data_IF_169150783485
#
_entry.id   IF_169150783485
#
_cell.length_a   1.000
_cell.length_b   1.000
_cell.length_c   1.000
_cell.angle_alpha   90.00
_cell.angle_beta   90.00
_cell.angle_gamma   90.00
#
_symmetry.space_group_name_H-M   'P 1'
#
loop_
_entity.id
_entity.type
_entity.pdbx_description
1 polymer ?
#
# COMPACT_ATOMS: atom_id res chain seq x y z
N UNK A 1 -30.53 43.59 -46.61
CA UNK A 1 -30.13 43.29 -45.00
C UNK A 1 -30.15 42.05 -45.29
N UNK A 2 -30.77 41.13 -45.59
CA UNK A 2 -31.15 39.65 -45.78
C UNK A 2 -29.87 38.86 -46.16
N UNK A 3 -29.29 38.99 -47.19
CA UNK A 3 -27.97 38.14 -47.83
C UNK A 3 -26.95 38.12 -47.04
N UNK A 4 -26.55 39.51 -46.15
CA UNK A 4 -25.16 38.78 -45.19
C UNK A 4 -25.87 38.59 -44.25
N UNK A 5 -26.85 38.55 -43.68
CA UNK A 5 -26.95 37.67 -42.46
C UNK A 5 -26.93 36.12 -42.90
N UNK A 6 -27.69 35.60 -44.01
CA UNK A 6 -27.32 34.25 -44.41
C UNK A 6 -26.30 33.62 -45.20
N UNK A 7 -25.37 34.63 -45.36
CA UNK A 7 -23.67 34.41 -45.54
C UNK A 7 -22.86 34.24 -43.96
N UNK A 8 -23.35 35.42 -42.88
CA UNK A 8 -22.43 35.07 -41.68
C UNK A 8 -23.14 33.99 -41.27
N UNK A 9 -24.45 33.71 -40.94
CA UNK A 9 -24.83 32.56 -40.43
C UNK A 9 -24.22 30.95 -40.67
N UNK A 10 -23.75 31.18 -41.84
CA UNK A 10 -23.81 30.13 -42.61
C UNK A 10 -22.49 29.43 -42.72
N UNK A 11 -21.21 30.80 -42.31
CA UNK A 11 -19.38 31.02 -42.12
C UNK A 11 -20.08 30.51 -40.96
N UNK A 12 -20.74 30.90 -39.67
CA UNK A 12 -20.61 30.52 -38.49
C UNK A 12 -20.90 29.08 -38.52
N UNK A 13 -21.84 28.87 -38.66
CA UNK A 13 -22.20 27.20 -38.85
C UNK A 13 -21.15 26.39 -39.56
N UNK A 14 -20.24 26.65 -40.68
CA UNK A 14 -19.19 26.07 -41.32
C UNK A 14 -17.74 26.10 -40.37
N UNK A 15 -17.46 27.06 -39.35
CA UNK A 15 -16.80 27.73 -38.25
C UNK A 15 -17.00 26.45 -37.07
N UNK A 16 -18.71 26.24 -36.81
CA UNK A 16 -18.66 25.43 -35.86
C UNK A 16 -18.14 23.84 -35.44
N UNK A 17 -18.88 23.52 -37.46
CA UNK A 17 -18.88 22.19 -37.76
C UNK A 17 -17.47 21.88 -37.76
N UNK A 18 -16.19 22.94 -38.33
CA UNK A 18 -15.25 22.86 -38.38
C UNK A 18 -14.30 22.26 -37.07
N UNK A 19 -14.52 22.96 -36.13
CA UNK A 19 -14.15 23.23 -34.67
C UNK A 19 -14.66 21.83 -34.20
N UNK A 20 -16.29 21.52 -33.59
CA UNK A 20 -16.57 20.11 -33.97
C UNK A 20 -15.84 18.96 -34.60
N UNK A 21 -15.55 18.54 -35.57
CA UNK A 21 -14.50 17.99 -36.36
C UNK A 21 -12.76 18.18 -35.87
N UNK A 22 -12.68 18.88 -35.55
CA UNK A 22 -11.45 19.06 -35.14
C UNK A 22 -11.34 18.49 -33.70
N UNK A 23 -12.61 18.87 -33.07
CA UNK A 23 -12.36 18.32 -31.62
C UNK A 23 -12.76 16.64 -31.44
N UNK A 24 -13.97 16.17 -32.49
CA UNK A 24 -13.65 14.66 -32.85
C UNK A 24 -12.30 14.17 -32.59
N UNK A 25 -11.74 14.62 -33.81
CA UNK A 25 -10.18 14.35 -34.37
C UNK A 25 -9.30 14.55 -33.47
N UNK A 26 -9.39 14.79 -32.21
CA UNK A 26 -8.48 15.28 -31.02
C UNK A 26 -8.81 14.00 -30.62
N UNK A 27 -10.45 13.81 -29.88
CA UNK A 27 -11.03 12.68 -29.49
C UNK A 27 -10.27 11.62 -29.87
N UNK A 28 -10.01 11.17 -31.25
CA UNK A 28 -10.14 10.09 -31.87
C UNK A 28 -8.59 9.76 -31.57
N UNK A 29 -7.38 10.99 -31.81
CA UNK A 29 -6.06 10.34 -31.71
C UNK A 29 -5.55 10.31 -29.91
N UNK A 30 -6.26 11.51 -28.90
CA UNK A 30 -5.85 10.67 -27.43
C UNK A 30 -6.77 9.02 -27.34
N UNK A 31 -7.58 8.69 -27.90
CA UNK A 31 -8.59 6.92 -27.74
C UNK A 31 -7.24 6.16 -28.53
N UNK A 32 -6.95 6.42 -29.54
CA UNK A 32 -5.22 5.97 -30.29
C UNK A 32 -4.59 5.30 -29.23
N UNK A 33 -4.28 6.36 -28.16
CA UNK A 33 -2.97 6.30 -26.91
C UNK A 33 -3.69 5.47 -26.05
N UNK A 34 -4.74 5.02 -26.14
CA UNK A 34 -5.01 3.79 -24.80
C UNK A 34 -4.44 2.41 -25.22
N UNK A 35 -4.08 1.83 -24.08
CA UNK A 35 -3.39 1.01 -24.26
C UNK A 35 -4.07 -0.44 -24.28
N UNK A 36 -4.71 -0.77 -25.50
CA UNK A 36 -5.84 -1.74 -25.82
C UNK A 36 -4.93 -3.01 -25.52
N UNK A 37 -4.39 -2.74 -26.42
CA UNK A 37 -3.57 -4.92 -26.16
C UNK A 37 -2.94 -5.38 -24.89
N UNK A 38 -2.06 -3.75 -24.54
CA UNK A 38 -1.62 -4.18 -23.11
C UNK A 38 -2.60 -4.38 -21.91
N UNK A 39 -4.09 -4.04 -21.83
CA UNK A 39 -4.96 -4.06 -21.26
C UNK A 39 -5.67 -5.70 -20.89
N UNK A 40 -6.40 -6.10 -22.62
CA UNK A 40 -6.74 -7.24 -22.68
C UNK A 40 -4.82 -8.68 -22.31
N UNK A 41 -4.07 -8.75 -22.29
CA UNK A 41 -3.09 -9.30 -22.04
C UNK A 41 -2.91 -9.77 -20.04
N UNK A 42 -3.17 -8.13 -19.97
CA UNK A 42 -3.54 -8.33 -18.56
C UNK A 42 -4.24 -9.92 -17.49
N UNK A 43 -5.17 -10.13 -18.61
CA UNK A 43 -5.72 -11.57 -18.10
C UNK A 43 -5.59 -12.57 -17.71
N UNK A 44 -4.18 -12.75 -18.64
CA UNK A 44 -3.02 -13.63 -18.50
C UNK A 44 -1.52 -13.23 -17.98
N UNK A 45 -1.29 -12.31 -17.85
CA UNK A 45 0.16 -11.49 -18.10
C UNK A 45 0.32 -10.61 -16.81
N UNK A 46 1.42 -11.11 -15.68
CA UNK A 46 1.05 -9.72 -14.79
C UNK A 46 1.96 -8.84 -14.98
N UNK A 47 1.95 -7.12 -15.21
CA UNK A 47 2.68 -6.40 -15.35
C UNK A 47 4.11 -5.95 -14.58
N UNK A 48 5.16 -6.26 -15.05
CA UNK A 48 6.25 -5.79 -14.78
C UNK A 48 6.60 -4.51 -14.03
N UNK A 49 6.39 -3.71 -15.09
CA UNK A 49 6.30 -2.19 -14.89
C UNK A 49 5.59 -1.18 -14.84
N UNK A 50 4.71 -0.39 -14.02
CA UNK A 50 3.90 0.27 -14.14
C UNK A 50 4.12 1.87 -14.28
N UNK A 51 3.29 2.56 -14.76
CA UNK A 51 3.33 3.98 -14.96
C UNK A 51 4.15 4.42 -13.67
N UNK A 52 2.87 4.14 -13.31
CA UNK A 52 3.26 4.80 -11.43
C UNK A 52 4.58 4.93 -11.39
N UNK A 53 5.32 3.55 -10.76
CA UNK A 53 6.52 3.13 -10.74
C UNK A 53 7.60 3.47 -11.28
N UNK A 54 7.31 3.96 -13.14
CA UNK A 54 8.21 4.43 -13.82
C UNK A 54 8.61 5.95 -13.08
N UNK A 55 7.15 6.78 -13.05
CA UNK A 55 7.25 8.29 -12.14
C UNK A 55 8.01 8.22 -11.69
N UNK A 56 8.14 7.45 -9.84
CA UNK A 56 8.88 7.31 -9.04
C UNK A 56 10.36 7.30 -9.26
N UNK A 57 10.65 6.36 -10.35
CA UNK A 57 12.05 6.91 -10.63
C UNK A 57 12.79 7.76 -11.09
N UNK A 58 11.56 8.45 -12.10
CA UNK A 58 11.93 9.90 -12.64
C UNK A 58 12.42 10.96 -11.48
N UNK A 59 10.92 10.84 -10.88
CA UNK A 59 10.64 12.08 -10.01
C UNK A 59 12.32 11.63 -8.72
N UNK A 60 12.75 10.42 -8.79
CA UNK A 60 13.74 10.48 -7.54
C UNK A 60 15.22 10.88 -8.25
N UNK A 61 15.20 10.64 -9.72
CA UNK A 61 16.32 10.99 -10.39
C UNK A 61 16.41 12.32 -10.31
N UNK A 62 14.90 13.35 -10.63
CA UNK A 62 15.23 14.62 -10.43
C UNK A 62 15.75 15.63 -9.41
N UNK A 63 15.76 14.45 -8.64
CA UNK A 63 15.97 15.33 -7.02
C UNK A 63 17.37 14.90 -6.78
N UNK A 64 18.04 13.92 -7.53
CA UNK A 64 19.61 13.73 -7.53
C UNK A 64 19.00 12.33 -6.48
N UNK A 65 18.54 11.44 -6.19
CA UNK A 65 18.35 10.82 -5.39
C UNK A 65 18.33 8.98 -5.94
N UNK A 66 18.83 8.26 -5.31
CA UNK A 66 18.28 6.53 -6.36
C UNK A 66 16.90 6.15 -5.65
N UNK A 67 16.05 5.77 -6.52
CA UNK A 67 14.67 4.93 -5.76
C UNK A 67 15.01 3.45 -6.36
N UNK A 68 15.64 2.17 -5.40
CA UNK A 68 15.00 1.21 -5.81
C UNK A 68 13.90 0.63 -5.61
N UNK A 69 13.26 -0.20 -6.58
CA UNK A 69 11.90 -0.20 -6.34
C UNK A 69 11.73 -2.00 -6.05
N UNK A 70 10.75 -2.01 -5.24
CA UNK A 70 10.63 -3.54 -4.31
C UNK A 70 9.50 -3.54 -4.59
N UNK A 71 9.09 -4.87 -5.60
CA UNK A 71 8.06 -5.65 -5.49
C UNK A 71 8.43 -6.81 -6.12
N UNK A 72 7.20 -7.55 -5.21
CA UNK A 72 6.94 -8.97 -5.67
C UNK A 72 5.65 -9.39 -5.65
N UNK A 73 5.65 -10.21 -6.31
CA UNK A 73 4.21 -10.89 -6.68
C UNK A 73 4.16 -12.02 -6.23
N UNK A 74 2.11 -11.90 -5.64
CA UNK A 74 1.92 -12.95 -4.69
C UNK A 74 0.51 -13.52 -5.01
N UNK A 75 -0.02 -14.72 -5.35
CA UNK A 75 -1.48 -14.95 -6.08
C UNK A 75 -2.70 -14.37 -4.91
N UNK A 76 -3.49 -13.98 -4.98
CA UNK A 76 -4.60 -14.09 -4.07
C UNK A 76 -5.36 -14.85 -3.82
N UNK A 77 -5.20 -15.86 -4.04
CA UNK A 77 -5.08 -17.17 -3.52
C UNK A 77 -4.41 -17.41 -2.23
N UNK A 78 -2.93 -16.96 -2.43
CA UNK A 78 -2.32 -17.26 -0.86
C UNK A 78 -2.29 -15.45 -0.09
N UNK A 79 -2.98 -14.61 -0.49
CA UNK A 79 -3.36 -13.38 1.04
C UNK A 79 -4.65 -14.06 1.54
N UNK A 80 -3.98 -13.73 2.33
CA UNK A 80 -5.54 -13.73 3.73
C UNK A 80 -6.85 -13.31 3.51
N UNK A 81 -7.81 -14.05 3.96
CA UNK A 81 -9.37 -13.10 3.27
C UNK A 81 -9.13 -11.77 4.01
N UNK A 82 -9.41 -11.86 5.34
CA UNK A 82 -8.79 -10.59 6.59
C UNK A 82 -8.19 -9.46 5.62
N UNK A 83 -7.25 -9.64 4.87
CA UNK A 83 -6.28 -8.67 4.39
C UNK A 83 -6.39 -8.27 2.76
N UNK A 84 -7.29 -9.26 2.32
CA UNK A 84 -7.94 -8.55 0.98
C UNK A 84 -9.02 -7.85 1.32
N UNK A 85 -9.99 -8.40 2.53
CA UNK A 85 -11.24 -7.81 2.96
C UNK A 85 -10.57 -6.03 3.46
N UNK A 86 -9.94 -5.80 4.19
CA UNK A 86 -9.61 -4.54 5.13
C UNK A 86 -9.08 -3.40 3.47
N UNK A 87 -8.77 -4.27 2.53
CA UNK A 87 -8.26 -3.12 1.40
C UNK A 87 -9.80 -2.75 0.48
N UNK A 88 -10.36 -4.50 0.18
CA UNK A 88 -12.12 -3.22 0.13
C UNK A 88 -12.67 -2.66 0.71
N UNK A 89 -12.77 -2.50 1.75
CA UNK A 89 -13.33 -1.72 2.80
C UNK A 89 -12.80 -0.33 3.01
N UNK A 90 -11.59 -0.66 2.88
CA UNK A 90 -11.07 0.81 3.04
C UNK A 90 -11.10 1.89 1.57
N UNK A 91 -11.05 1.38 0.61
CA UNK A 91 -10.89 1.87 -0.70
C UNK A 91 -11.97 1.97 -1.57
N UNK A 92 -12.29 0.29 -1.61
CA UNK A 92 -13.77 0.42 -2.60
C UNK A 92 -14.51 -1.06 -2.00
N UNK A 93 -15.82 -0.11 -1.07
CA UNK A 93 -16.94 -1.32 -0.18
C UNK A 93 -17.28 -1.94 -1.12
N UNK A 94 -18.15 -1.34 -2.23
CA UNK A 94 -18.79 -2.05 -3.03
C UNK A 94 -18.26 -2.66 -4.46
N UNK A 95 -17.07 -3.28 -4.29
CA UNK A 95 -16.28 -3.54 -4.85
C UNK A 95 -16.57 -4.79 -6.20
N UNK A 96 -17.16 -5.25 -5.67
CA UNK A 96 -18.06 -6.57 -6.09
C UNK A 96 -18.90 -5.83 -7.27
N UNK A 97 -19.87 -5.58 -6.34
CA UNK A 97 -20.87 -5.24 -7.18
C UNK A 97 -21.06 -4.26 -7.80
N UNK A 98 -19.93 -3.77 -8.58
CA UNK A 98 -20.64 -2.50 -9.82
C UNK A 98 -19.45 -2.82 -10.99
N UNK A 99 -19.40 -2.44 -11.98
CA UNK A 99 -18.44 -2.33 -13.23
C UNK A 99 -17.95 -1.28 -13.09
N UNK A 100 -16.40 -1.00 -12.18
CA UNK A 100 -15.76 -0.61 -12.30
C UNK A 100 -16.13 1.08 -11.71
N UNK A 101 -17.35 1.32 -11.65
CA UNK A 101 -17.32 2.64 -11.01
C UNK A 101 -18.71 2.44 -10.61
N UNK A 102 -18.54 3.29 -8.74
CA UNK A 102 -19.73 3.18 -7.79
C UNK A 102 -20.20 4.34 -8.08
N UNK A 103 -20.92 4.75 -8.26
CA UNK A 103 -22.13 5.78 -8.54
C UNK A 103 -22.75 6.37 -7.14
N UNK A 104 -23.33 5.42 -6.32
CA UNK A 104 -23.67 5.82 -5.35
C UNK A 104 -22.47 6.38 -4.35
N UNK A 105 -21.79 5.91 -4.26
CA UNK A 105 -20.43 6.72 -3.21
C UNK A 105 -20.13 7.97 -4.14
N UNK A 106 -19.92 7.98 -5.23
CA UNK A 106 -19.74 8.89 -6.01
C UNK A 106 -20.73 9.97 -5.43
N UNK A 107 -21.86 10.25 -5.58
CA UNK A 107 -23.06 10.86 -5.30
C UNK A 107 -22.94 11.50 -3.70
N UNK A 108 -23.01 10.18 -2.99
CA UNK A 108 -22.45 10.43 -1.31
C UNK A 108 -21.32 11.18 -1.25
N UNK A 109 -20.14 11.00 -1.97
CA UNK A 109 -18.92 11.67 -1.75
C UNK A 109 -19.52 13.18 -1.84
N UNK A 110 -20.12 13.77 -2.85
CA UNK A 110 -20.40 15.07 -3.25
C UNK A 110 -21.18 15.54 -2.42
N UNK A 111 -22.10 14.96 -2.28
CA UNK A 111 -23.08 15.35 -1.07
C UNK A 111 -22.31 15.68 0.24
N UNK A 112 -21.29 14.94 0.74
CA UNK A 112 -20.40 15.10 2.05
C UNK A 112 -18.91 16.37 1.43
N UNK A 113 -18.98 16.50 0.80
CA UNK A 113 -17.90 17.44 0.35
C UNK A 113 -18.79 19.08 -0.14
N UNK A 114 -19.73 18.86 -0.24
CA UNK A 114 -20.64 20.28 -0.39
C UNK A 114 -21.05 20.67 0.90
N UNK A 115 -21.62 19.66 2.21
CA UNK A 115 -22.29 19.95 3.35
C UNK A 115 -20.46 20.28 4.29
N UNK A 116 -19.53 20.25 3.58
CA UNK A 116 -18.16 19.61 4.44
C UNK A 116 -17.42 21.36 3.78
N UNK A 117 -17.93 21.72 2.61
CA UNK A 117 -17.22 22.97 2.27
C UNK A 117 -15.70 22.42 1.49
N UNK A 118 -15.47 20.96 1.35
CA UNK A 118 -13.74 20.82 1.15
C UNK A 118 -13.99 19.40 0.75
N UNK A 119 -13.11 18.42 0.36
CA UNK A 119 -12.66 17.34 -0.63
C UNK A 119 -12.49 16.53 0.65
N UNK A 120 -13.26 15.65 1.29
CA UNK A 120 -13.42 15.00 2.36
C UNK A 120 -12.93 13.37 1.94
N UNK A 121 -13.53 12.29 1.01
CA UNK A 121 -13.51 11.36 0.39
C UNK A 121 -14.03 11.74 -1.08
N UNK A 122 -12.52 10.72 -1.68
CA UNK A 122 -12.26 10.44 -2.58
C UNK A 122 -13.52 9.56 -3.01
N UNK A 123 -14.19 9.77 -4.54
CA UNK A 123 -14.40 8.40 -5.00
C UNK A 123 -14.00 7.20 -6.06
N UNK A 124 -12.54 7.08 -6.06
CA UNK A 124 -12.36 6.39 -6.98
C UNK A 124 -12.29 5.00 -6.72
N UNK A 125 -12.76 4.38 -7.60
CA UNK A 125 -12.94 3.40 -7.18
C UNK A 125 -11.72 2.26 -7.47
N UNK A 126 -11.28 0.95 -6.88
CA UNK A 126 -10.57 -0.10 -7.45
C UNK A 126 -9.84 0.24 -8.51
N UNK A 127 -10.48 -0.22 -9.37
CA UNK A 127 -10.22 -0.57 -11.02
C UNK A 127 -9.84 0.55 -11.31
N UNK A 128 -10.57 1.99 -10.83
CA UNK A 128 -9.78 3.87 -11.45
C UNK A 128 -8.60 3.44 -10.78
N UNK A 129 -8.59 3.23 -9.49
CA UNK A 129 -7.06 3.20 -8.95
C UNK A 129 -6.30 3.05 -9.58
N UNK A 130 -5.96 1.62 -10.15
CA UNK A 130 -5.68 0.35 -11.05
C UNK A 130 -5.20 1.00 -12.42
N UNK A 131 -6.00 1.43 -13.03
CA UNK A 131 -6.17 2.22 -14.34
C UNK A 131 -5.01 3.34 -14.51
N UNK A 132 -5.31 3.83 -13.42
CA UNK A 132 -4.20 5.30 -13.29
C UNK A 132 -3.01 4.84 -12.55
N UNK A 133 -2.74 3.66 -11.90
CA UNK A 133 -1.49 3.30 -11.16
C UNK A 133 -0.80 2.44 -12.39
N UNK A 134 -1.29 1.77 -13.54
CA UNK A 134 -1.01 1.14 -14.08
C UNK A 134 -0.57 1.75 -15.77
N UNK A 135 -1.43 2.54 -15.56
CA UNK A 135 -1.13 2.96 -17.00
C UNK A 135 -0.72 4.93 -17.37
N UNK A 136 -1.42 5.49 -16.36
CA UNK A 136 -1.63 6.97 -16.31
C UNK A 136 -0.18 7.75 -15.18
N UNK A 137 -0.31 8.90 -15.08
CA UNK A 137 0.63 9.51 -14.61
C UNK A 137 -0.50 10.08 -13.11
N UNK A 138 0.20 10.50 -12.12
CA UNK A 138 -0.16 10.72 -11.19
C UNK A 138 -1.03 12.49 -11.44
N UNK A 139 -0.57 13.22 -12.68
CA UNK A 139 -1.55 14.40 -12.82
C UNK A 139 -2.55 14.86 -12.43
N UNK A 140 -3.01 16.05 -12.12
CA UNK A 140 -4.48 16.24 -11.81
C UNK A 140 -5.02 17.13 -13.31
N UNK A 141 -5.06 15.92 -14.32
CA UNK A 141 -5.67 16.46 -15.51
C UNK A 141 -6.86 15.95 -16.01
N UNK A 142 -7.85 16.85 -16.54
CA UNK A 142 -8.65 16.34 -17.03
C UNK A 142 -9.03 15.08 -18.34
N UNK A 143 -7.80 15.68 -19.02
CA UNK A 143 -7.84 14.73 -20.48
C UNK A 143 -7.31 13.18 -19.50
N UNK A 144 -6.44 12.94 -18.68
CA UNK A 144 -5.74 12.37 -18.26
C UNK A 144 -7.05 11.31 -17.65
N UNK A 145 -8.22 12.04 -16.46
CA UNK A 145 -9.16 11.41 -16.06
C UNK A 145 -10.20 11.13 -16.64
N UNK A 146 -9.76 11.37 -18.00
CA UNK A 146 -10.73 10.64 -19.41
C UNK A 146 -10.70 9.54 -19.43
N UNK A 147 -9.12 9.34 -19.78
CA UNK A 147 -8.51 8.38 -20.29
C UNK A 147 -8.44 7.16 -19.26
N UNK A 148 -8.44 7.34 -17.87
CA UNK A 148 -8.59 6.71 -16.72
C UNK A 148 -10.07 6.11 -16.81
N UNK A 149 -10.95 7.06 -17.08
CA UNK A 149 -12.41 6.02 -17.06
C UNK A 149 -12.77 5.15 -18.50
N UNK A 150 -11.91 5.53 -19.64
CA UNK A 150 -11.72 4.57 -20.41
C UNK A 150 -11.09 3.64 -20.22
N UNK A 151 -9.89 3.40 -19.81
CA UNK A 151 -9.35 2.08 -19.05
C UNK A 151 -10.12 1.52 -18.02
N UNK A 152 -11.07 2.08 -17.37
CA UNK A 152 -11.07 1.63 -15.89
C UNK A 152 -11.87 0.56 -16.88
N UNK A 153 -13.05 1.14 -17.71
CA UNK A 153 -13.96 0.45 -18.73
C UNK A 153 -13.33 -1.03 -19.12
N UNK A 154 -12.11 -0.83 -19.66
CA UNK A 154 -11.58 -2.15 -20.43
C UNK A 154 -11.15 -2.97 -19.40
N UNK A 155 -10.59 -2.66 -18.38
CA UNK A 155 -10.11 -3.18 -17.22
C UNK A 155 -11.38 -4.34 -16.70
N UNK A 156 -12.77 -3.43 -16.56
CA UNK A 156 -13.61 -4.32 -16.50
C UNK A 156 -14.22 -5.39 -17.07
N UNK A 157 -14.03 -4.84 -18.19
CA UNK A 157 -13.97 -5.62 -19.95
C UNK A 157 -13.82 -7.30 -19.90
N UNK A 158 -12.07 -6.52 -20.11
CA UNK A 158 -11.47 -8.09 -20.17
C UNK A 158 -11.22 -9.01 -19.17
N UNK A 159 -11.27 -8.32 -17.84
CA UNK A 159 -10.30 -9.05 -16.50
C UNK A 159 -12.06 -9.39 -15.77
N UNK A 160 -11.74 -10.60 -14.49
CA UNK A 160 -12.37 -11.05 -13.74
C UNK A 160 -12.19 -10.21 -12.65
N UNK A 161 -12.84 -9.90 -11.70
CA UNK A 161 -13.02 -8.67 -10.93
C UNK A 161 -11.83 -9.64 -9.46
N UNK A 162 -12.04 -11.01 -9.55
CA UNK A 162 -10.89 -11.50 -8.36
C UNK A 162 -9.24 -11.15 -9.50
N UNK A 163 -9.18 -11.00 -10.61
CA UNK A 163 -7.63 -11.00 -11.08
C UNK A 163 -7.59 -9.13 -11.23
N UNK A 164 -8.45 -8.64 -11.53
CA UNK A 164 -8.26 -7.09 -10.84
C UNK A 164 -8.04 -6.75 -9.98
N UNK A 165 -8.28 -7.63 -8.77
CA UNK A 165 -7.77 -7.11 -7.52
C UNK A 165 -6.78 -8.03 -6.84
N UNK A 166 -6.60 -9.08 -7.34
CA UNK A 166 -5.10 -9.78 -7.68
C UNK A 166 -3.69 -8.48 -8.10
N UNK A 167 -3.96 -7.31 -9.25
CA UNK A 167 -3.06 -6.88 -10.03
C UNK A 167 -3.07 -6.08 -9.26
N UNK A 168 -4.19 -5.27 -8.64
CA UNK A 168 -3.84 -4.23 -7.58
C UNK A 168 -3.33 -4.16 -6.17
N UNK A 169 -3.20 -5.38 -5.66
CA UNK A 169 -2.78 -5.65 -4.20
C UNK A 169 -1.29 -5.73 -4.51
N UNK A 170 -0.71 -6.15 -6.00
CA UNK A 170 0.74 -6.29 -6.58
C UNK A 170 1.14 -4.90 -7.08
N UNK A 171 0.29 -4.00 -7.51
CA UNK A 171 0.78 -2.78 -8.62
C UNK A 171 0.86 -1.87 -7.32
N UNK A 172 0.28 -1.47 -6.23
CA UNK A 172 0.46 -0.40 -5.88
C UNK A 172 0.96 0.71 -5.02
N UNK A 173 1.43 1.50 -4.64
CA UNK A 173 2.28 1.94 -3.81
C UNK A 173 2.02 1.97 -2.02
N UNK A 174 2.95 1.09 -1.77
CA UNK A 174 2.48 0.80 -0.03
C UNK A 174 3.49 2.12 0.68
N UNK A 175 4.59 2.06 0.15
CA UNK A 175 5.30 3.44 0.95
C UNK A 175 6.19 3.70 -0.51
N UNK A 176 7.58 4.29 -0.15
CA UNK A 176 8.55 5.07 -0.91
C UNK A 176 9.72 3.84 -1.24
N UNK A 177 9.28 3.88 -2.95
CA UNK A 177 9.84 2.21 -3.46
C UNK A 177 8.81 1.34 -3.28
N UNK A 178 8.05 1.10 -2.43
CA UNK A 178 7.22 -0.20 -2.10
C UNK A 178 6.17 -0.65 -2.49
N UNK A 179 6.40 -1.59 -4.28
CA UNK A 179 5.25 -1.91 -4.39
C UNK A 179 4.33 -3.37 -4.42
N UNK A 180 3.30 -3.45 -4.18
CA UNK A 180 2.77 -4.95 -3.86
C UNK A 180 2.60 -4.91 -2.25
N UNK A 181 1.45 -6.13 -2.14
CA UNK A 181 1.01 -6.41 -0.34
C UNK A 181 2.26 -7.09 -0.37
N UNK A 182 2.98 -8.03 -0.85
CA UNK A 182 4.19 -8.94 -0.42
C UNK A 182 4.97 -8.22 0.13
N UNK A 183 5.62 -7.36 -0.97
CA UNK A 183 6.43 -6.53 -0.59
C UNK A 183 6.81 -5.26 0.48
N UNK A 184 5.11 -5.09 0.33
CA UNK A 184 4.94 -4.18 2.07
C UNK A 184 5.09 -5.30 3.33
N UNK A 185 4.37 -6.12 3.51
CA UNK A 185 4.33 -7.25 4.59
C UNK A 185 5.63 -7.55 4.96
N UNK A 186 6.31 -7.80 4.10
CA UNK A 186 7.98 -8.08 4.51
C UNK A 186 8.62 -6.87 4.95
N UNK A 187 8.45 -5.74 4.43
CA UNK A 187 9.17 -4.62 4.52
C UNK A 187 8.69 -4.08 5.68
N UNK A 188 7.45 -4.10 6.09
CA UNK A 188 7.26 -3.50 7.97
C UNK A 188 6.84 -4.52 8.51
N UNK A 189 6.43 -5.97 8.43
CA UNK A 189 6.55 -6.95 9.56
C UNK A 189 7.23 -7.79 9.10
N UNK A 190 8.50 -7.99 8.56
CA UNK A 190 9.52 -9.18 8.71
C UNK A 190 8.55 -10.37 7.38
N UNK A 191 7.75 -10.25 7.22
CA UNK A 191 6.51 -11.45 7.01
C UNK A 191 6.33 -11.45 5.77
N UNK A 192 6.10 -12.75 4.65
CA UNK A 192 4.71 -12.63 3.85
C UNK A 192 3.39 -12.21 3.83
N UNK A 193 3.26 -11.60 2.81
CA UNK A 193 1.51 -11.45 2.89
C UNK A 193 0.63 -12.09 3.38
N UNK A 194 1.01 -13.33 2.88
CA UNK A 194 0.09 -14.85 3.62
C UNK A 194 0.46 -15.08 5.11
N UNK A 195 1.01 -14.13 5.94
CA UNK A 195 0.85 -14.68 7.58
C UNK A 195 0.53 -13.23 7.74
N UNK A 196 0.35 -12.28 7.13
CA UNK A 196 -0.14 -10.77 7.65
C UNK A 196 -1.45 -11.20 8.77
N UNK A 197 -1.11 -10.56 9.99
CA UNK A 197 -1.98 -10.84 11.04
C UNK A 197 -3.16 -9.92 10.70
N UNK A 198 -4.48 -9.73 11.62
CA UNK A 198 -5.85 -9.16 11.14
C UNK A 198 -5.31 -7.24 11.44
N UNK A 199 -4.59 -7.37 12.65
CA UNK A 199 -4.43 -5.41 13.11
C UNK A 199 -3.13 -5.16 11.59
N UNK A 200 -2.29 -6.06 11.17
CA UNK A 200 -1.38 -5.80 10.15
C UNK A 200 -2.05 -5.62 9.24
N UNK A 201 -2.76 -6.05 8.37
CA UNK A 201 -4.10 -6.20 7.17
C UNK A 201 -4.44 -4.73 7.58
N UNK A 202 -5.10 -4.68 8.77
CA UNK A 202 -6.03 -3.13 8.68
C UNK A 202 -4.67 -1.73 8.93
N UNK A 203 -3.41 -1.92 9.33
CA UNK A 203 -3.11 -0.67 9.14
C UNK A 203 -2.30 -1.05 8.10
N UNK A 204 -2.20 -1.74 7.08
CA UNK A 204 -1.28 -1.83 5.32
C UNK A 204 -2.82 -0.98 5.02
N UNK A 205 -3.92 -1.27 4.83
CA UNK A 205 -5.62 -0.60 4.17
C UNK A 205 -5.18 0.78 4.71
N UNK A 206 -5.02 1.37 5.70
CA UNK A 206 -5.28 2.17 6.39
C UNK A 206 -4.37 3.41 5.67
N UNK A 207 -3.30 2.79 5.24
CA UNK A 207 -1.89 3.55 4.18
C UNK A 207 -2.47 3.97 2.72
N UNK A 208 -3.02 3.07 2.53
CA UNK A 208 -3.13 3.39 1.24
C UNK A 208 -3.62 4.79 0.21
N UNK A 209 -4.61 5.40 1.47
CA UNK A 209 -4.65 7.03 0.48
C UNK A 209 -3.59 7.87 0.76
N UNK A 210 -2.42 7.64 1.32
CA UNK A 210 -1.01 8.67 1.43
C UNK A 210 -0.08 8.00 1.72
N UNK A 211 0.67 6.65 1.05
CA UNK A 211 1.52 5.83 1.61
C UNK A 211 3.11 6.86 1.39
N UNK A 212 2.84 7.48 1.18
CA UNK A 212 4.27 8.37 1.15
C UNK A 212 4.04 8.97 2.07
N UNK A 213 3.22 9.40 2.99
CA UNK A 213 3.17 10.36 4.28
C UNK A 213 3.06 9.08 5.80
N UNK A 214 2.67 8.24 4.98
CA UNK A 214 2.59 7.23 6.85
C UNK A 214 2.95 6.17 7.02
N UNK A 215 3.31 5.48 7.67
CA UNK A 215 4.09 4.13 7.38
C UNK A 215 3.33 2.73 8.27
N UNK A 216 2.52 1.90 8.33
CA UNK A 216 1.87 1.00 8.42
C UNK A 216 2.08 0.94 10.11
N UNK A 217 3.41 0.88 10.60
CA UNK A 217 4.10 0.92 11.58
C UNK A 217 4.33 2.01 12.67
N UNK A 218 3.54 3.13 12.20
CA UNK A 218 3.31 4.15 12.99
C UNK A 218 2.48 3.91 14.05
N UNK A 219 3.11 4.16 15.15
CA UNK A 219 2.26 4.15 16.96
C UNK A 219 0.97 5.90 16.65
N UNK A 220 1.33 6.64 15.67
CA UNK A 220 0.85 7.58 15.84
C UNK A 220 -0.75 7.54 15.88
N UNK A 221 -1.16 8.89 16.65
CA UNK A 221 -2.84 9.25 16.59
C UNK A 221 -3.81 9.04 15.56
N UNK A 222 -3.57 9.27 14.50
CA UNK A 222 -3.47 9.67 12.81
C UNK A 222 -4.14 8.04 12.54
N UNK A 223 -2.72 6.77 12.27
CA UNK A 223 -2.40 5.70 12.34
C UNK A 223 -3.88 4.87 13.11
N UNK A 224 -3.74 5.36 14.66
CA UNK A 224 -4.70 4.38 14.98
C UNK A 224 -6.25 4.20 15.22
N UNK A 225 -6.53 5.75 14.39
CA UNK A 225 -8.07 6.45 14.14
C UNK A 225 -8.40 5.70 13.20
N UNK A 226 -7.22 5.83 11.96
CA UNK A 226 -7.71 5.27 10.37
C UNK A 226 -7.36 3.95 10.53
N UNK A 227 -6.78 3.04 11.40
CA UNK A 227 -6.92 1.57 11.69
C UNK A 227 -8.39 0.66 12.49
N UNK A 228 -8.66 2.24 13.03
CA UNK A 228 -9.75 1.66 13.59
C UNK A 228 -11.46 2.11 12.78
N UNK A 229 -11.23 2.68 11.83
CA UNK A 229 -12.38 3.03 10.60
C UNK A 229 -12.06 1.84 10.17
N UNK A 230 -11.13 1.33 9.59
CA UNK A 230 -11.10 0.23 8.86
C UNK A 230 -11.51 -1.06 9.21
N UNK A 231 -11.18 -1.17 10.41
CA UNK A 231 -11.70 -2.06 11.26
C UNK A 231 -13.40 -2.36 11.62
N UNK A 232 -13.85 -0.90 11.96
CA UNK A 232 -15.04 -0.64 12.04
C UNK A 232 -16.41 -1.01 10.93
N UNK A 233 -15.36 -1.03 9.63
CA UNK A 233 -15.87 -1.19 8.38
C UNK A 233 -16.20 -2.77 7.92
N UNK A 234 -14.87 -3.28 8.46
CA UNK A 234 -14.65 -4.75 8.76
C UNK A 234 -16.39 -5.49 9.31
N UNK A 235 -16.12 -4.65 10.07
CA UNK A 235 -17.07 -5.00 10.89
C UNK A 235 -18.57 -4.99 10.52
N UNK A 236 -18.89 -4.10 10.16
CA UNK A 236 -20.36 -3.44 9.28
C UNK A 236 -20.99 -4.26 8.17
N UNK A 237 -19.34 -5.06 7.92
CA UNK A 237 -19.91 -5.49 6.42
C UNK A 237 -19.69 -7.33 6.78
N UNK A 238 -19.59 -7.65 7.93
CA UNK A 238 -19.81 -8.72 8.06
C UNK A 238 -21.00 -9.24 8.89
N UNK A 239 -21.32 -10.73 7.96
CA UNK A 239 -22.26 -11.32 8.26
C UNK A 239 -20.83 -12.06 7.81
N UNK A 240 -20.73 -13.37 8.49
CA UNK A 240 -19.94 -14.23 8.36
C UNK A 240 -18.39 -14.56 8.53
N UNK A 241 -17.90 -13.80 9.54
CA UNK A 241 -17.05 -14.20 10.11
C UNK A 241 -17.21 -14.83 11.28
N UNK A 242 -16.80 -16.36 11.34
CA UNK A 242 -16.67 -16.84 12.49
C UNK A 242 -16.06 -16.39 13.78
N UNK A 243 -16.85 -16.07 14.46
CA UNK A 243 -16.70 -14.56 15.92
C UNK A 243 -15.38 -15.43 16.60
N UNK A 244 -14.73 -16.87 16.32
CA UNK A 244 -14.17 -17.45 16.60
C UNK A 244 -12.84 -16.99 16.55
N UNK A 245 -12.35 -16.38 15.25
CA UNK A 245 -10.86 -15.74 15.16
C UNK A 245 -10.35 -14.64 15.86
N UNK A 246 -11.69 -13.70 16.33
CA UNK A 246 -11.40 -12.51 17.11
C UNK A 246 -11.01 -12.60 18.49
N UNK A 247 -11.54 -13.76 18.92
CA UNK A 247 -11.66 -14.22 20.25
C UNK A 247 -10.23 -15.05 20.57
N UNK A 248 -9.94 -16.02 19.70
CA UNK A 248 -8.94 -16.13 19.97
C UNK A 248 -7.26 -15.25 19.91
N UNK A 249 -7.53 -14.30 19.05
CA UNK A 249 -6.19 -13.45 19.08
C UNK A 249 -6.19 -12.38 20.06
N UNK A 250 -7.81 -12.12 20.73
CA UNK A 250 -7.83 -10.89 22.01
C UNK A 250 -7.37 -12.02 23.50
N UNK A 251 -7.77 -13.16 23.44
CA UNK A 251 -7.56 -14.23 24.34
C UNK A 251 -5.70 -14.27 24.39
N UNK A 252 -5.30 -14.92 23.24
CA UNK A 252 -3.57 -14.78 23.36
C UNK A 252 -3.22 -13.74 23.58
N UNK A 253 -3.81 -12.30 23.00
CA UNK A 253 -2.75 -10.97 24.02
C UNK A 253 -3.07 -10.60 25.15
N UNK A 254 -4.36 -11.35 26.23
CA UNK A 254 -4.32 -11.26 27.01
C UNK A 254 -3.89 -12.02 28.06
N UNK A 255 -3.19 -13.08 27.83
CA UNK A 255 -2.58 -14.72 28.34
C UNK A 255 -1.16 -14.04 28.62
N UNK A 256 -0.81 -13.23 27.18
CA UNK A 256 0.82 -12.57 27.22
C UNK A 256 1.28 -11.76 28.35
N UNK A 257 0.39 -10.82 28.13
CA UNK A 257 0.28 -9.60 29.22
C UNK A 257 0.35 -10.10 30.61
N UNK A 258 -0.70 -11.36 30.89
CA UNK A 258 -0.86 -11.71 32.54
C UNK A 258 0.65 -12.53 32.90
N UNK A 259 1.06 -13.29 32.09
CA UNK A 259 2.60 -13.98 32.02
C UNK A 259 3.51 -13.19 31.96
N UNK A 260 3.56 -11.92 31.39
CA UNK A 260 4.70 -11.08 31.16
C UNK A 260 4.70 -10.40 33.31
N UNK A 261 3.52 -10.31 33.44
CA UNK A 261 3.50 -9.79 34.63
C UNK A 261 3.42 -10.42 36.35
N UNK A 262 3.46 -11.19 36.01
CA UNK A 262 3.44 -12.31 37.32
C UNK A 262 5.40 -13.24 37.81
N UNK A 263 6.11 -12.48 36.98
CA UNK A 263 7.52 -12.70 37.42
C UNK A 263 8.03 -12.13 39.16
N UNK A 264 8.01 -13.31 40.41
CA UNK A 264 8.13 -12.13 41.08
C UNK A 264 9.44 -11.43 41.48
N UNK A 265 9.40 -10.03 42.23
CA UNK A 265 10.59 -9.53 42.35
C UNK A 265 11.31 -10.28 43.58
N UNK A 266 12.04 -10.43 43.52
CA UNK A 266 13.04 -11.10 44.85
C UNK A 266 13.08 -10.12 45.73
N UNK A 267 12.24 -9.81 46.64
CA UNK A 267 12.62 -8.86 47.99
C UNK A 267 13.79 -9.69 49.09
N UNK A 268 14.20 -8.46 49.08
CA UNK A 268 15.32 -9.20 50.26
C UNK A 268 14.76 -9.18 51.58
N UNK A 269 15.53 -10.55 52.68
CA UNK A 269 15.17 -10.33 53.89
C UNK A 269 16.03 -10.53 54.85
N UNK A 270 16.31 -9.96 56.12
CA UNK A 270 17.68 -9.23 56.68
C UNK A 270 18.21 -10.95 57.60
N UNK A 271 19.65 -10.32 57.65
CA UNK A 271 20.58 -11.31 58.69
C UNK A 271 19.87 -12.21 59.98
N UNK A 272 20.63 -12.89 60.22
CA UNK A 272 20.57 -13.60 61.37
C UNK A 272 22.23 -14.37 61.55
N UNK A 273 22.76 -14.53 62.57
CA UNK A 273 23.88 -15.11 63.11
C UNK A 273 24.28 -16.83 63.04
N UNK A 274 25.82 -16.88 62.90
CA UNK A 274 25.77 -17.96 62.92
C UNK A 274 27.72 -18.33 63.16
N UNK A 275 28.12 -18.34 63.90
CA UNK A 275 29.69 -18.17 64.23
C UNK A 275 30.09 -19.56 63.90
N UNK A 276 31.30 -19.61 62.35
CA UNK A 276 32.23 -21.10 62.59
C UNK A 276 33.63 -20.80 62.08
N UNK A 277 34.37 -20.88 62.45
CA UNK A 277 36.04 -20.44 62.43
C UNK A 277 36.40 -21.75 61.80
N UNK A 278 37.03 -21.67 60.72
CA UNK A 278 38.36 -22.38 61.02
C UNK A 278 39.87 -21.82 59.25
N UNK A 279 40.35 -20.88 59.62
CA UNK A 279 42.23 -20.89 59.60
C UNK A 279 42.49 -21.21 58.03
N UNK A 280 43.42 -20.47 57.63
CA UNK A 280 44.11 -20.12 56.34
C UNK A 280 45.14 -21.11 56.55
N UNK A 281 45.94 -21.70 55.41
CA UNK A 281 47.09 -21.31 55.03
C UNK A 281 47.82 -20.81 54.60
N UNK A 282 48.81 -19.88 54.92
CA UNK A 282 49.68 -19.44 53.61
C UNK A 282 50.77 -20.81 53.30
N UNK A 283 51.19 -20.69 51.88
CA UNK A 283 52.82 -20.48 51.62
C UNK A 283 52.97 -20.02 50.05
N UNK A 284 54.66 -19.74 49.91
CA UNK A 284 54.80 -19.08 48.81
C UNK A 284 55.34 -19.83 47.91
N UNK A 285 56.77 -19.14 47.03
CA UNK A 285 57.50 -19.62 45.95
C UNK A 285 56.86 -19.97 44.66
N UNK A 286 57.63 -19.00 43.68
CA UNK A 286 58.55 -18.14 43.02
C UNK A 286 59.58 -18.97 42.27
N UNK A 287 60.07 -18.66 41.21
CA UNK A 287 61.28 -18.75 40.53
C UNK A 287 60.58 -19.41 38.86
N UNK A 288 60.70 -18.71 37.51
CA UNK A 288 61.32 -19.02 36.51
C UNK A 288 61.01 -18.54 35.15
N UNK A 289 61.18 -17.66 34.17
CA UNK A 289 62.10 -17.01 33.88
C UNK A 289 62.84 -17.72 32.71
N UNK A 290 62.61 -16.51 31.33
CA UNK A 290 63.46 -17.14 29.93
C UNK A 290 62.69 -17.57 28.90
N UNK A 291 62.80 -17.59 27.42
CA UNK A 291 63.08 -16.42 26.94
C UNK A 291 62.90 -15.97 25.48
N UNK A 292 62.50 -15.11 24.81
CA UNK A 292 62.89 -14.63 23.76
C UNK A 292 63.05 -15.70 21.77
N UNK A 293 62.87 -14.94 21.07
CA UNK A 293 63.25 -15.30 19.81
C UNK A 293 61.64 -14.98 18.77
N UNK A 294 61.22 -14.03 18.21
CA UNK A 294 62.41 -12.96 17.15
C UNK A 294 62.02 -13.68 15.47
N UNK A 295 62.15 -12.92 14.49
CA UNK A 295 62.10 -12.94 12.99
C UNK A 295 60.66 -13.01 12.23
N UNK A 296 60.03 -11.88 12.11
CA UNK A 296 60.29 -10.73 11.02
C UNK A 296 60.02 -11.51 9.47
N UNK A 297 58.73 -10.80 8.85
CA UNK A 297 59.20 -10.27 7.35
C UNK A 297 58.32 -11.22 6.40
N UNK A 298 57.68 -10.97 5.44
CA UNK A 298 57.62 -10.27 4.29
C UNK A 298 56.31 -9.86 3.99
N UNK A 299 55.91 -8.17 3.52
CA UNK A 299 55.21 -7.98 2.38
C UNK A 299 55.96 -7.73 1.16
N UNK A 300 56.00 -7.50 0.03
CA UNK A 300 54.67 -6.60 -0.53
C UNK A 300 54.00 -6.79 -1.90
N UNK A 301 52.64 -6.60 -2.48
CA UNK A 301 52.42 -5.85 -3.37
C UNK A 301 52.60 -6.20 -4.69
N UNK A 302 51.03 -6.75 -5.33
CA UNK A 302 50.89 -5.93 -6.59
C UNK A 302 49.28 -5.74 -6.35
#
# INVERSE_FOLDING_TARGET
MERGKRVWLWAKAHKFKAFLAAMGIFFFIELLTIPWFSVANLAQENPAATALMRQRMREAEANNTTLKISQRWIPLSRIPRHAVNAVIVAEDGMFWEHGGFDWYEFQQSLQKNWEKKRAVRGASTITQQLAKNLYLSTSKDPIRKLKEWVITALLEHYLVKSRILEIYLNVIEWGPGVFGIDAAARKYFGRSASGLSYDQALRLAAVIPSPLKHRPTDQSRWMNYRRNIVAQRMLGRHYDVDEEEFEEEEEEQSQEKETTSSQPSIEQSPADSGDESLTMPTDSTDIGKGDSNDVQRRKPAD
#
